data_IF_081855121689
#
_entry.id   IF_081855121689
#
_cell.length_a   1.000
_cell.length_b   1.000
_cell.length_c   1.000
_cell.angle_alpha   90.00
_cell.angle_beta   90.00
_cell.angle_gamma   90.00
#
_symmetry.space_group_name_H-M   'P 1'
#
loop_
_entity.id
_entity.type
_entity.pdbx_description
1 polymer ?
#
# COMPACT_ATOMS: atom_id res chain seq x y z
N UNK A 1 7.29 -20.69 -12.53
CA UNK A 1 8.97 -20.58 -13.76
C UNK A 1 8.56 -18.87 -13.99
N UNK A 2 9.96 -18.92 -14.01
CA UNK A 2 10.55 -16.95 -14.67
C UNK A 2 10.49 -17.41 -16.15
N UNK A 3 9.90 -15.77 -16.46
CA UNK A 3 9.84 -15.52 -18.12
C UNK A 3 10.32 -14.25 -18.22
N UNK A 4 11.17 -13.84 -18.22
CA UNK A 4 11.83 -12.59 -19.01
C UNK A 4 10.71 -11.74 -19.44
N UNK A 5 10.33 -10.62 -19.09
CA UNK A 5 9.25 -9.51 -19.26
C UNK A 5 9.54 -9.39 -21.02
N UNK A 6 9.98 -9.09 -22.08
CA UNK A 6 10.07 -9.05 -23.33
C UNK A 6 9.96 -10.16 -23.71
N UNK A 7 9.62 -11.46 -23.40
CA UNK A 7 9.40 -12.97 -23.68
C UNK A 7 7.97 -13.32 -23.24
N UNK A 8 7.22 -12.70 -22.17
CA UNK A 8 5.80 -12.76 -21.53
C UNK A 8 4.85 -13.04 -22.63
N UNK A 9 5.20 -11.96 -23.89
CA UNK A 9 3.63 -11.78 -24.59
C UNK A 9 3.35 -12.96 -25.37
N UNK A 10 4.59 -13.61 -26.09
CA UNK A 10 4.88 -14.33 -26.98
C UNK A 10 4.88 -15.91 -25.76
N UNK A 11 5.25 -16.04 -25.11
CA UNK A 11 5.08 -17.16 -23.94
C UNK A 11 4.00 -17.32 -23.20
N UNK A 12 2.95 -16.27 -23.25
CA UNK A 12 1.52 -16.48 -22.56
C UNK A 12 0.67 -16.71 -23.64
N UNK A 13 1.28 -16.83 -24.78
CA UNK A 13 -0.01 -17.61 -26.04
C UNK A 13 0.56 -18.58 -26.63
N UNK A 14 1.03 -19.44 -25.63
CA UNK A 14 1.92 -21.08 -25.81
C UNK A 14 0.79 -21.51 -24.71
N UNK A 15 0.43 -22.59 -25.64
CA UNK A 15 -0.32 -23.74 -25.14
C UNK A 15 0.15 -24.45 -23.84
N UNK A 16 1.33 -24.45 -23.89
CA UNK A 16 1.92 -25.48 -23.11
C UNK A 16 2.79 -24.61 -22.05
N UNK A 17 2.97 -23.42 -21.90
CA UNK A 17 3.54 -22.38 -20.86
C UNK A 17 1.81 -22.46 -20.41
N UNK A 18 0.93 -21.90 -21.19
CA UNK A 18 -0.46 -21.89 -20.58
C UNK A 18 -0.70 -23.26 -19.41
N UNK A 19 -0.76 -24.06 -19.76
CA UNK A 19 -1.24 -25.13 -19.12
C UNK A 19 -0.07 -25.61 -17.53
N UNK A 20 0.99 -25.26 -18.04
CA UNK A 20 1.88 -25.11 -16.91
C UNK A 20 1.40 -24.56 -15.85
N UNK A 21 1.06 -23.07 -16.28
CA UNK A 21 0.66 -21.71 -15.71
C UNK A 21 -0.66 -22.55 -14.70
N UNK A 22 -1.85 -23.00 -15.47
CA UNK A 22 -2.55 -23.64 -14.78
C UNK A 22 -2.26 -24.83 -13.81
N UNK A 23 -1.96 -25.46 -14.04
CA UNK A 23 -1.38 -26.33 -12.87
C UNK A 23 -0.32 -25.68 -11.88
N UNK A 24 0.38 -24.89 -11.96
CA UNK A 24 1.45 -24.05 -11.09
C UNK A 24 0.30 -22.86 -10.35
N UNK A 25 -0.88 -22.57 -10.77
CA UNK A 25 -1.42 -21.46 -10.26
C UNK A 25 -2.87 -21.65 -9.69
N UNK A 26 -3.17 -22.92 -9.88
CA UNK A 26 -4.81 -23.65 -9.82
C UNK A 26 -4.22 -24.78 -8.62
N UNK A 27 -4.27 -25.83 -9.35
CA UNK A 27 -3.79 -27.21 -9.16
C UNK A 27 -2.52 -27.18 -8.12
N UNK A 28 -1.71 -27.06 -8.47
CA UNK A 28 -0.05 -26.88 -7.74
C UNK A 28 -0.70 -26.74 -5.84
N UNK A 29 -0.84 -27.83 -4.86
CA UNK A 29 -1.10 -27.75 -3.56
C UNK A 29 0.72 -27.42 -3.11
N UNK A 30 1.67 -27.40 -3.60
CA UNK A 30 2.96 -26.83 -2.57
C UNK A 30 2.44 -25.34 -1.98
N UNK A 31 3.67 -25.41 -0.94
CA UNK A 31 3.14 -24.20 -0.36
C UNK A 31 4.18 -22.78 -1.55
N UNK A 32 3.43 -21.97 -1.17
CA UNK A 32 3.47 -20.83 -2.60
C UNK A 32 3.38 -19.30 -1.77
N UNK A 33 3.76 -18.54 -1.89
CA UNK A 33 3.49 -17.25 -1.85
C UNK A 33 2.77 -16.74 -2.22
N UNK A 34 2.23 -16.92 -3.61
CA UNK A 34 0.94 -16.52 -4.46
C UNK A 34 -0.04 -17.56 -3.76
N UNK A 35 -1.35 -16.87 -3.08
CA UNK A 35 -2.18 -17.48 -2.58
C UNK A 35 -3.80 -17.90 -3.64
N UNK A 36 -3.27 -18.36 -4.75
CA UNK A 36 -4.10 -19.27 -5.67
C UNK A 36 -6.14 -18.41 -5.36
N UNK A 37 -6.07 -17.64 -4.92
CA UNK A 37 -7.03 -16.92 -4.51
C UNK A 37 -7.47 -16.02 -5.57
N UNK A 38 -7.97 -16.52 -7.30
CA UNK A 38 -8.35 -15.58 -7.98
C UNK A 38 -9.63 -14.57 -7.69
N UNK A 39 -10.25 -15.14 -6.50
CA UNK A 39 -11.11 -14.24 -6.16
C UNK A 39 -10.90 -12.89 -5.86
N UNK A 40 -9.70 -12.84 -5.13
CA UNK A 40 -8.83 -12.09 -4.36
C UNK A 40 -8.28 -10.91 -5.60
N UNK A 41 -7.78 -11.11 -6.70
CA UNK A 41 -7.39 -10.75 -7.95
C UNK A 41 -8.33 -9.99 -8.60
N UNK A 42 -7.82 -8.43 -8.41
CA UNK A 42 -8.99 -7.71 -8.90
C UNK A 42 -8.45 -6.53 -10.10
N UNK A 43 -9.40 -6.35 -11.42
CA UNK A 43 -8.76 -5.76 -12.14
C UNK A 43 -8.81 -3.88 -11.64
N UNK A 44 -8.18 -3.46 -11.32
CA UNK A 44 -8.09 -1.78 -10.69
C UNK A 44 -8.17 -1.51 -12.63
N UNK A 45 -7.22 -1.24 -13.28
CA UNK A 45 -7.37 -0.30 -14.42
C UNK A 45 -7.24 -1.15 -15.52
N UNK A 46 -8.06 -1.07 -16.35
CA UNK A 46 -7.71 -1.29 -17.73
C UNK A 46 -7.31 -0.66 -18.78
N UNK A 47 -6.27 -0.81 -19.58
CA UNK A 47 -5.65 0.09 -20.76
C UNK A 47 -6.29 0.52 -22.11
N UNK A 48 -7.37 -0.59 -22.12
CA UNK A 48 -8.33 -0.63 -23.14
C UNK A 48 -9.67 0.18 -22.83
N UNK A 49 -10.24 1.07 -23.50
CA UNK A 49 -11.45 1.27 -23.23
C UNK A 49 -12.49 0.02 -23.19
N UNK A 50 -12.52 -1.07 -23.75
CA UNK A 50 -13.44 -2.01 -23.94
C UNK A 50 -13.16 -3.05 -22.78
N UNK A 51 -12.05 -2.79 -21.89
CA UNK A 51 -12.14 -3.46 -20.78
C UNK A 51 -12.61 -2.19 -19.46
N UNK A 52 -12.92 -1.45 -19.43
CA UNK A 52 -13.29 -0.60 -18.32
C UNK A 52 -14.41 -1.18 -17.81
N UNK A 53 -15.26 -1.85 -18.16
CA UNK A 53 -16.44 -2.46 -17.43
C UNK A 53 -16.46 -3.54 -16.87
N UNK A 54 -14.78 -4.05 -16.61
CA UNK A 54 -14.33 -5.13 -15.93
C UNK A 54 -13.55 -4.50 -14.73
N UNK A 55 -13.35 -3.36 -14.71
CA UNK A 55 -12.75 -2.58 -13.16
C UNK A 55 -13.24 -2.79 -11.96
N UNK A 56 -12.76 -3.08 -11.59
CA UNK A 56 -13.16 -3.81 -9.48
C UNK A 56 -13.94 -4.41 -9.66
N UNK A 57 -13.81 -5.33 -10.72
CA UNK A 57 -14.12 -6.99 -10.53
C UNK A 57 -13.22 -8.38 -10.29
N UNK A 58 -13.04 -8.97 -9.53
CA UNK A 58 -12.28 -10.22 -10.13
C UNK A 58 -11.48 -11.12 -10.80
N UNK A 59 -10.59 -11.41 -10.90
CA UNK A 59 -10.28 -12.30 -12.13
C UNK A 59 -11.27 -13.75 -12.15
N UNK A 60 -11.84 -14.22 -11.16
CA UNK A 60 -12.74 -15.23 -11.06
C UNK A 60 -14.50 -14.77 -11.45
N UNK A 61 -14.35 -13.78 -11.24
CA UNK A 61 -16.01 -13.12 -12.10
C UNK A 61 -15.64 -13.03 -12.86
N UNK A 62 -14.42 -12.19 -13.59
CA UNK A 62 -14.34 -12.15 -15.19
C UNK A 62 -14.61 -13.14 -15.77
N UNK A 63 -13.63 -14.34 -15.41
CA UNK A 63 -13.27 -15.72 -16.35
C UNK A 63 -14.96 -16.02 -16.19
N UNK A 64 -15.94 -16.17 -14.96
CA UNK A 64 -17.49 -16.34 -15.54
C UNK A 64 -17.93 -15.85 -16.64
N UNK A 65 -17.56 -14.82 -16.49
CA UNK A 65 -18.37 -13.55 -17.48
C UNK A 65 -18.30 -13.92 -18.44
N UNK A 66 -16.87 -14.53 -18.96
CA UNK A 66 -16.57 -14.57 -20.15
C UNK A 66 -16.54 -16.38 -20.56
N UNK A 67 -17.03 -16.77 -19.75
CA UNK A 67 -17.35 -18.63 -19.82
C UNK A 67 -16.03 -19.22 -19.86
N UNK A 68 -14.47 -18.78 -19.09
CA UNK A 68 -13.34 -19.03 -19.59
C UNK A 68 -12.77 -19.31 -18.07
N UNK A 69 -11.57 -20.26 -18.03
CA UNK A 69 -10.50 -20.46 -17.23
C UNK A 69 -10.28 -19.78 -16.29
N UNK A 70 -10.03 -19.36 -15.26
CA UNK A 70 -8.84 -18.09 -14.68
C UNK A 70 -7.80 -17.92 -15.27
N UNK A 71 -7.05 -18.66 -15.64
CA UNK A 71 -5.89 -18.54 -16.58
C UNK A 71 -6.38 -17.90 -17.69
N UNK A 72 -6.93 -18.68 -18.36
CA UNK A 72 -6.75 -17.92 -19.72
C UNK A 72 -7.61 -16.44 -19.96
N UNK A 73 -8.54 -16.22 -18.84
CA UNK A 73 -9.14 -14.68 -18.90
C UNK A 73 -8.27 -13.73 -18.42
N UNK A 74 -7.13 -14.10 -17.28
CA UNK A 74 -6.85 -13.32 -17.20
C UNK A 74 -5.33 -12.98 -17.76
N UNK A 75 -5.04 -14.18 -18.51
CA UNK A 75 -3.71 -14.00 -19.30
C UNK A 75 -4.80 -13.30 -20.84
N UNK A 76 -5.32 -13.70 -21.54
CA UNK A 76 -6.05 -13.08 -22.97
C UNK A 76 -6.06 -12.02 -22.47
N UNK A 77 -6.81 -11.06 -21.22
CA UNK A 77 -7.13 -9.53 -21.38
C UNK A 77 -5.35 -9.05 -20.85
N UNK A 78 -4.49 -9.14 -20.26
CA UNK A 78 -3.40 -9.16 -20.48
C UNK A 78 -2.30 -9.11 -21.62
N UNK A 79 -3.01 -9.96 -22.61
CA UNK A 79 -2.25 -10.12 -23.86
C UNK A 79 -2.91 -9.32 -24.58
N UNK A 80 -4.19 -8.72 -25.18
CA UNK A 80 -5.09 -7.75 -25.62
C UNK A 80 -4.38 -6.53 -24.84
N UNK A 81 -4.24 -5.83 -24.17
CA UNK A 81 -3.48 -4.88 -23.28
C UNK A 81 -2.46 -4.83 -23.30
N UNK A 82 -1.69 -5.70 -24.27
CA UNK A 82 0.22 -5.75 -24.05
C UNK A 82 1.24 -5.45 -23.43
N UNK A 83 -0.11 -6.51 -22.14
CA UNK A 83 0.30 -6.28 -20.10
C UNK A 83 0.42 -4.93 -19.64
N UNK A 84 -0.07 -4.20 -20.10
CA UNK A 84 -0.54 -2.79 -19.53
C UNK A 84 -1.91 -2.73 -18.46
N UNK A 85 -2.50 -3.83 -18.59
CA UNK A 85 -3.59 -4.10 -17.38
C UNK A 85 -3.01 -3.81 -15.80
N UNK A 86 -3.81 -3.15 -15.37
CA UNK A 86 -3.35 -3.38 -13.53
C UNK A 86 -3.98 -4.17 -12.75
N UNK A 87 -3.48 -5.17 -12.19
CA UNK A 87 -4.10 -5.95 -11.34
C UNK A 87 -3.42 -6.03 -9.80
N UNK A 88 -4.70 -5.99 -9.05
CA UNK A 88 -4.02 -6.04 -7.42
C UNK A 88 -4.78 -7.30 -6.57
N UNK A 89 -3.67 -7.59 -5.99
CA UNK A 89 -4.19 -9.04 -5.25
C UNK A 89 -4.07 -8.09 -3.82
N UNK A 90 -5.75 -7.88 -3.32
CA UNK A 90 -6.16 -7.28 -2.32
C UNK A 90 -6.22 -8.36 -1.01
N UNK A 91 -5.18 -9.46 -1.09
CA UNK A 91 -5.08 -10.09 0.19
C UNK A 91 -6.37 -10.30 0.59
N UNK A 92 -6.61 -10.74 2.02
CA UNK A 92 -7.46 -10.99 2.90
C UNK A 92 -8.04 -10.08 3.38
N UNK A 93 -9.77 -9.95 2.30
CA UNK A 93 -11.23 -8.82 2.94
C UNK A 93 -11.89 -9.53 4.04
N UNK A 94 -10.90 -10.18 4.98
CA UNK A 94 -11.65 -10.17 6.52
C UNK A 94 -11.62 -9.00 6.96
N UNK A 95 -12.60 -8.16 6.86
CA UNK A 95 -12.95 -7.19 7.36
C UNK A 95 -13.32 -6.80 8.86
N UNK A 96 -13.97 -8.33 9.48
CA UNK A 96 -14.37 -8.30 10.79
C UNK A 96 -12.92 -8.87 11.43
N UNK A 97 -12.09 -9.89 11.17
CA UNK A 97 -11.06 -10.07 11.60
C UNK A 97 -9.95 -9.10 11.58
N UNK A 98 -9.66 -8.05 10.64
CA UNK A 98 -8.88 -7.36 10.69
C UNK A 98 -9.20 -6.36 11.84
N UNK A 99 -10.43 -5.88 11.72
CA UNK A 99 -10.82 -4.77 12.73
C UNK A 99 -10.46 -5.85 14.11
N UNK A 100 -10.56 -6.85 14.27
CA UNK A 100 -10.40 -7.42 15.63
C UNK A 100 -8.86 -7.29 15.90
N UNK A 101 -7.95 -7.43 15.22
CA UNK A 101 -6.53 -7.27 15.29
C UNK A 101 -6.51 -5.98 15.26
N UNK A 102 -7.23 -4.66 14.57
CA UNK A 102 -6.90 -3.66 15.05
C UNK A 102 -6.99 -3.31 16.32
N UNK A 103 -8.01 -3.75 17.23
CA UNK A 103 -8.93 -3.23 18.27
C UNK A 103 -8.18 -4.20 19.58
N UNK A 104 -6.78 -4.93 18.88
CA UNK A 104 -6.12 -5.72 20.20
C UNK A 104 -4.93 -4.68 20.58
N UNK A 105 -5.30 -4.74 21.92
CA UNK A 105 -3.95 -3.91 22.90
C UNK A 105 -2.37 -4.26 22.21
N UNK A 106 -2.44 -5.36 21.68
CA UNK A 106 -1.03 -5.97 21.50
C UNK A 106 -0.88 -5.75 20.31
N UNK A 107 -1.22 -5.54 19.03
CA UNK A 107 -1.01 -4.63 18.28
C UNK A 107 -0.65 -3.43 17.52
N UNK A 108 0.48 -2.98 16.91
CA UNK A 108 0.46 -1.59 16.61
C UNK A 108 0.09 -1.67 14.98
N UNK A 109 -0.37 -0.28 14.24
CA UNK A 109 -0.24 0.35 13.02
C UNK A 109 0.85 0.91 12.67
N UNK A 110 1.97 0.41 12.22
CA UNK A 110 2.77 0.99 11.82
C UNK A 110 4.44 0.82 10.50
N UNK A 111 3.35 -0.34 9.51
CA UNK A 111 4.33 -0.55 8.55
C UNK A 111 3.30 -0.77 7.21
N UNK A 112 3.90 -0.52 6.00
CA UNK A 112 3.24 -0.52 4.89
C UNK A 112 3.97 -1.34 3.51
N UNK A 113 5.30 -1.59 4.03
CA UNK A 113 5.83 -2.21 2.72
C UNK A 113 6.06 -0.87 2.02
N UNK A 114 5.34 0.37 1.87
CA UNK A 114 5.35 1.27 0.79
C UNK A 114 7.00 1.77 0.05
N UNK A 115 7.42 1.54 -1.19
CA UNK A 115 8.37 1.72 -1.51
C UNK A 115 9.51 0.34 -1.65
N UNK A 116 9.04 -0.49 -1.06
CA UNK A 116 9.56 -1.80 -1.17
C UNK A 116 9.89 -2.38 -3.23
N UNK A 117 8.56 -2.12 -3.56
CA UNK A 117 8.67 -2.23 -5.19
C UNK A 117 7.59 -1.60 -5.57
N UNK A 118 8.16 -0.31 -6.32
CA UNK A 118 8.17 1.20 -6.23
C UNK A 118 6.89 1.08 -7.94
N UNK A 119 6.67 -0.27 -8.13
CA UNK A 119 5.53 -0.12 -9.23
C UNK A 119 4.38 -1.00 -8.78
N UNK A 120 4.34 -1.92 -8.01
CA UNK A 120 3.71 -2.78 -7.66
C UNK A 120 3.17 -2.69 -6.21
N UNK A 121 3.54 -2.23 -5.43
CA UNK A 121 3.36 -1.39 -4.07
C UNK A 121 3.08 0.19 -4.09
N UNK A 122 1.81 0.86 -3.25
CA UNK A 122 1.54 2.02 -3.01
C UNK A 122 0.90 1.67 -1.50
N UNK A 123 1.07 1.25 -0.54
CA UNK A 123 0.86 0.95 0.77
C UNK A 123 1.33 2.16 1.69
N UNK A 124 1.21 3.54 0.95
CA UNK A 124 1.76 4.52 1.66
C UNK A 124 0.83 5.69 2.59
N UNK A 125 -0.62 5.86 1.93
CA UNK A 125 -1.92 5.99 2.72
C UNK A 125 -2.22 5.12 3.99
N UNK A 126 -1.53 3.82 4.45
CA UNK A 126 -2.15 3.26 5.47
C UNK A 126 -2.50 3.99 6.98
N UNK A 127 -1.85 5.13 7.46
CA UNK A 127 -2.39 5.64 8.16
C UNK A 127 -3.42 6.76 8.07
N UNK A 128 -3.78 7.39 6.74
CA UNK A 128 -4.55 7.98 6.26
C UNK A 128 -5.74 7.22 5.95
N UNK A 129 -5.35 6.13 5.75
CA UNK A 129 -6.89 5.05 5.54
C UNK A 129 -7.10 4.46 7.03
N UNK A 130 -6.07 4.07 7.75
CA UNK A 130 -6.66 4.05 9.38
C UNK A 130 -7.25 5.05 9.78
N UNK A 131 -7.16 5.98 9.76
CA UNK A 131 -7.62 7.37 10.77
C UNK A 131 -8.74 7.70 9.67
N UNK A 132 -9.09 7.14 8.02
CA UNK A 132 -10.37 7.69 7.30
C UNK A 132 -11.14 6.28 7.61
N UNK A 133 -10.83 5.20 6.59
CA UNK A 133 -11.60 4.11 6.92
C UNK A 133 -12.11 3.45 8.30
N UNK A 134 -10.96 3.03 8.99
CA UNK A 134 -11.08 2.06 10.15
C UNK A 134 -11.51 2.82 11.11
N UNK A 135 -11.32 4.01 11.42
CA UNK A 135 -11.79 4.87 12.28
C UNK A 135 -12.86 5.63 11.87
N UNK A 136 -13.22 6.86 11.06
CA UNK A 136 -14.50 7.70 11.03
C UNK A 136 -15.71 6.82 10.38
N UNK A 137 -15.06 5.99 9.56
CA UNK A 137 -15.91 5.19 8.71
C UNK A 137 -16.88 3.69 9.28
N UNK A 138 -16.01 2.85 9.68
CA UNK A 138 -16.39 1.65 10.63
C UNK A 138 -16.01 2.04 12.13
N UNK A 139 -15.42 3.01 12.30
CA UNK A 139 -15.40 3.13 14.35
C UNK A 139 -15.01 1.74 14.84
N UNK A 140 -14.06 1.22 14.37
CA UNK A 140 -13.52 0.27 15.08
C UNK A 140 -13.03 0.69 16.35
N UNK A 141 -12.38 1.63 16.73
CA UNK A 141 -11.92 2.27 17.77
C UNK A 141 -12.46 3.70 17.98
N UNK A 142 -11.99 4.51 19.16
CA UNK A 142 -12.00 6.08 19.21
C UNK A 142 -10.85 6.75 18.77
N UNK A 143 -10.91 7.82 17.96
CA UNK A 143 -9.95 8.87 17.35
C UNK A 143 -8.75 8.51 18.13
N UNK A 144 -8.86 9.05 19.54
CA UNK A 144 -7.44 9.24 20.85
C UNK A 144 -7.31 8.05 20.54
N UNK A 145 -7.68 6.59 20.36
CA UNK A 145 -7.81 5.36 20.95
C UNK A 145 -6.77 5.15 19.00
N UNK A 146 -6.41 5.44 18.01
CA UNK A 146 -6.28 4.95 16.78
C UNK A 146 -5.17 6.32 17.02
N UNK A 147 -4.83 7.60 17.48
CA UNK A 147 -4.09 8.25 17.18
C UNK A 147 -3.14 7.97 18.55
N UNK A 148 -3.36 7.33 19.56
CA UNK A 148 -2.17 6.64 20.44
C UNK A 148 -1.26 5.15 19.63
N UNK A 149 -2.19 4.62 19.23
CA UNK A 149 -2.02 3.69 18.29
C UNK A 149 -0.85 3.83 17.02
N UNK A 150 -0.88 5.19 16.19
CA UNK A 150 -0.06 5.37 15.32
C UNK A 150 1.21 6.29 16.02
N UNK A 151 1.18 6.85 17.34
CA UNK A 151 1.94 7.62 17.67
C UNK A 151 2.77 7.02 18.96
N UNK A 152 2.45 7.18 20.47
CA UNK A 152 2.45 6.62 21.74
C UNK A 152 2.99 5.53 21.65
N UNK A 153 1.78 4.43 21.35
CA UNK A 153 2.59 2.77 21.35
C UNK A 153 3.66 2.27 20.76
N UNK A 154 4.24 3.31 19.42
CA UNK A 154 4.96 2.80 18.46
C UNK A 154 6.29 3.56 19.00
N UNK A 155 6.42 4.54 19.33
CA UNK A 155 7.37 5.23 20.18
C UNK A 155 7.66 4.87 20.94
N UNK A 156 7.08 4.46 22.15
CA UNK A 156 7.39 3.65 23.12
C UNK A 156 7.72 2.29 23.05
N UNK A 157 7.39 1.75 22.09
CA UNK A 157 8.02 -0.18 21.95
C UNK A 157 9.40 0.25 21.42
N UNK A 158 9.51 1.54 20.43
CA UNK A 158 11.18 1.88 20.04
C UNK A 158 11.96 2.68 20.60
N UNK A 159 11.66 2.61 21.85
CA UNK A 159 12.30 3.35 22.87
C UNK A 159 12.24 4.77 22.48
N UNK A 160 11.70 5.35 21.59
CA UNK A 160 11.77 7.18 21.81
C UNK A 160 10.50 7.42 22.51
N UNK A 161 11.54 8.10 23.65
CA UNK A 161 10.99 8.69 25.07
C UNK A 161 10.72 10.42 24.95
N UNK A 162 11.09 10.83 23.79
CA UNK A 162 11.32 12.45 23.53
C UNK A 162 10.03 12.82 22.63
N UNK A 163 9.19 11.68 22.10
CA UNK A 163 7.89 11.90 21.02
C UNK A 163 6.93 10.75 21.11
N UNK A 164 6.04 11.17 20.46
CA UNK A 164 4.76 10.28 20.28
C UNK A 164 3.24 10.78 21.24
N UNK A 165 3.50 11.85 22.31
CA UNK A 165 3.15 12.64 22.97
C UNK A 165 3.41 14.31 22.95
N UNK A 166 1.84 14.37 23.11
CA UNK A 166 1.98 16.30 22.96
C UNK A 166 2.37 16.48 24.53
N UNK A 167 3.82 17.49 25.07
CA UNK A 167 4.23 17.67 25.84
C UNK A 167 5.04 18.70 26.39
N UNK A 168 5.08 19.51 26.98
CA UNK A 168 6.20 20.56 27.50
C UNK A 168 7.68 19.86 27.80
N UNK A 169 8.29 19.81 26.25
CA UNK A 169 10.15 19.08 26.45
C UNK A 169 10.28 17.90 25.54
N UNK A 170 8.99 18.02 24.91
CA UNK A 170 9.17 16.74 23.78
C UNK A 170 9.39 17.65 22.24
N UNK A 171 9.67 16.17 21.86
CA UNK A 171 9.72 16.88 19.81
C UNK A 171 9.11 17.76 19.42
N UNK A 172 8.11 18.65 18.50
CA UNK A 172 7.60 19.22 18.45
C UNK A 172 7.41 18.42 17.01
N UNK A 173 6.86 17.20 16.66
CA UNK A 173 6.56 16.38 15.68
C UNK A 173 5.34 16.01 15.60
N UNK A 174 5.01 16.96 14.82
CA UNK A 174 2.90 17.07 14.96
C UNK A 174 2.30 16.83 13.46
N UNK A 175 1.20 16.69 13.04
CA UNK A 175 0.05 16.63 12.26
C UNK A 175 -0.93 16.90 12.39
N UNK A 176 -1.23 18.07 11.68
CA UNK A 176 -2.55 19.05 11.58
C UNK A 176 -2.99 18.02 10.46
N UNK A 177 -4.75 17.76 11.31
CA UNK A 177 -5.54 17.01 10.14
C UNK A 177 -7.13 17.40 10.34
N UNK A 178 -7.78 17.09 9.14
CA UNK A 178 -9.02 17.31 9.26
C UNK A 178 -10.08 15.88 9.55
N UNK A 179 -10.39 15.88 10.74
CA UNK A 179 -10.95 14.40 11.14
C UNK A 179 -11.82 14.05 10.20
N UNK A 180 -12.84 14.80 9.97
CA UNK A 180 -13.65 14.56 9.11
C UNK A 180 -13.76 14.28 7.39
N UNK A 181 -12.41 14.44 6.96
CA UNK A 181 -12.03 14.52 5.74
C UNK A 181 -10.59 13.54 5.28
N UNK A 182 -10.02 13.64 6.36
CA UNK A 182 -8.81 12.44 6.24
C UNK A 182 -8.70 10.89 5.58
N UNK A 183 -8.02 10.80 4.63
CA UNK A 183 -7.99 9.48 3.41
C UNK A 183 -6.99 9.52 2.96
N UNK A 184 -6.71 8.39 2.59
CA UNK A 184 -6.10 8.10 1.18
C UNK A 184 -6.72 8.41 -0.08
N UNK A 185 -6.41 8.47 -1.00
CA UNK A 185 -6.23 8.90 -2.28
C UNK A 185 -5.92 7.71 -2.76
N UNK A 186 -6.29 7.11 -4.20
CA UNK A 186 -6.11 5.90 -5.17
C UNK A 186 -4.46 6.50 -5.57
N UNK A 187 -3.94 5.21 -5.65
CA UNK A 187 -2.82 5.43 -6.47
C UNK A 187 -2.42 6.02 -7.85
N UNK A 188 -1.53 6.74 -7.94
CA UNK A 188 -0.90 6.68 -9.00
C UNK A 188 0.36 6.61 -9.82
N UNK A 189 0.61 6.59 -10.97
CA UNK A 189 1.71 6.07 -11.13
C UNK A 189 2.42 7.61 -12.28
N UNK A 190 3.43 7.33 -11.44
CA UNK A 190 4.12 8.81 -12.23
C UNK A 190 5.85 8.69 -12.23
N UNK A 191 6.49 9.85 -13.32
CA UNK A 191 7.20 9.10 -13.97
C UNK A 191 8.36 10.07 -13.63
N UNK A 192 8.78 10.39 -12.10
CA UNK A 192 9.62 11.36 -11.30
C UNK A 192 11.14 10.24 -11.32
N UNK A 193 11.08 9.49 -11.07
CA UNK A 193 12.46 8.68 -11.01
C UNK A 193 13.70 9.38 -11.49
N UNK A 194 14.81 9.01 -11.68
CA UNK A 194 16.05 9.13 -12.46
C UNK A 194 15.89 8.65 -13.90
N UNK A 195 15.80 9.27 -14.96
CA UNK A 195 16.00 8.28 -16.47
C UNK A 195 14.44 8.68 -16.78
N UNK A 196 13.60 9.21 -16.13
CA UNK A 196 12.19 8.68 -16.64
C UNK A 196 11.80 7.53 -15.97
N UNK A 197 12.18 6.62 -15.43
CA UNK A 197 11.48 5.67 -14.36
C UNK A 197 9.98 5.99 -13.83
N UNK A 198 9.31 4.68 -13.63
CA UNK A 198 8.10 4.87 -13.16
C UNK A 198 7.61 4.75 -11.73
N UNK A 199 7.08 5.40 -10.89
CA UNK A 199 6.59 4.58 -9.71
C UNK A 199 5.29 5.08 -9.96
N UNK A 200 4.74 3.90 -7.99
CA UNK A 200 3.56 4.29 -7.93
C UNK A 200 3.87 5.87 -6.81
N UNK A 201 2.95 7.05 -6.33
CA UNK A 201 2.82 7.00 -5.42
C UNK A 201 1.04 6.95 -4.96
N UNK A 202 0.89 7.28 -3.59
CA UNK A 202 -0.21 7.68 -3.15
C UNK A 202 -0.24 8.69 -1.97
N UNK A 203 -1.30 9.78 -2.35
CA UNK A 203 -1.71 11.09 -1.89
C UNK A 203 -2.51 11.18 -0.86
N UNK A 204 -2.95 11.80 0.12
CA UNK A 204 -3.28 12.08 0.79
C UNK A 204 -4.62 13.03 1.28
N UNK A 205 -5.64 13.20 1.59
CA UNK A 205 -6.92 14.56 1.46
C UNK A 205 -6.91 14.73 3.18
N UNK A 206 -7.14 15.77 3.61
CA UNK A 206 -7.29 15.96 4.70
C UNK A 206 -6.52 16.63 5.99
N UNK A 207 -4.89 16.21 5.19
CA UNK A 207 -3.84 16.19 6.51
C UNK A 207 -3.34 18.26 5.79
N UNK A 208 -3.39 18.86 6.67
CA UNK A 208 -3.38 19.76 6.43
C UNK A 208 -1.58 20.48 6.61
N UNK A 209 -1.14 19.88 7.26
CA UNK A 209 0.28 20.39 7.79
C UNK A 209 0.99 19.08 8.49
N UNK A 210 2.50 18.97 7.93
CA UNK A 210 3.05 18.16 9.02
C UNK A 210 4.73 18.62 9.90
N UNK A 211 4.97 18.76 10.84
CA UNK A 211 5.77 19.85 11.53
C UNK A 211 6.62 18.40 11.82
N UNK A 212 7.86 18.61 11.74
CA UNK A 212 8.80 17.66 12.64
C UNK A 212 9.99 18.43 12.95
N UNK A 213 10.49 18.28 14.17
CA UNK A 213 10.89 18.98 15.30
C UNK A 213 11.03 20.29 15.28
N UNK A 214 9.39 20.71 15.29
CA UNK A 214 8.76 22.19 15.14
C UNK A 214 8.95 22.84 14.12
N UNK A 215 9.63 22.29 12.69
CA UNK A 215 9.47 23.10 11.30
C UNK A 215 8.40 22.72 10.22
N UNK A 216 7.79 23.01 9.64
CA UNK A 216 6.87 22.62 8.57
C UNK A 216 7.54 22.29 7.81
N UNK A 217 7.25 20.94 7.54
CA UNK A 217 7.69 19.82 6.71
C UNK A 217 6.76 19.77 5.00
N UNK A 218 5.36 19.39 5.51
CA UNK A 218 4.84 19.54 4.39
C UNK A 218 3.51 20.55 4.60
N UNK A 219 2.63 21.53 3.91
CA UNK A 219 1.28 22.06 4.01
C UNK A 219 1.15 21.91 3.18
N UNK A 220 -0.55 21.86 2.87
CA UNK A 220 -1.49 21.19 2.46
C UNK A 220 -1.18 20.41 0.70
N UNK A 221 -0.47 19.40 1.54
CA UNK A 221 0.33 18.20 0.37
C UNK A 221 1.28 18.46 -0.35
N UNK A 222 2.00 20.02 0.12
CA UNK A 222 3.40 20.59 -0.57
C UNK A 222 4.67 20.34 0.37
N UNK A 223 5.54 20.02 -0.07
CA UNK A 223 6.79 19.52 0.91
C UNK A 223 7.34 21.36 0.48
N UNK A 224 7.43 21.92 2.13
CA UNK A 224 8.10 23.29 2.31
C UNK A 224 9.66 23.59 1.80
N UNK A 225 10.57 22.34 1.42
CA UNK A 225 11.56 22.78 1.01
C UNK A 225 12.75 22.72 2.31
N UNK A 226 12.40 22.36 3.63
CA UNK A 226 12.91 22.24 4.40
C UNK A 226 13.20 21.06 5.12
N UNK A 227 14.30 20.68 5.34
CA UNK A 227 14.25 18.99 6.13
C UNK A 227 14.65 18.89 7.41
N UNK A 228 14.17 19.31 8.72
CA UNK A 228 14.54 19.53 9.84
C UNK A 228 14.96 17.92 10.54
N UNK A 229 14.42 16.25 9.74
CA UNK A 229 14.65 15.58 9.81
C UNK A 229 16.05 14.86 11.11
N UNK A 230 16.33 13.96 11.54
CA UNK A 230 17.31 13.54 12.47
C UNK A 230 17.31 12.29 12.60
N UNK A 231 18.28 11.51 12.69
CA UNK A 231 18.30 9.82 13.02
C UNK A 231 18.13 9.85 14.42
N UNK A 232 17.23 9.33 14.82
CA UNK A 232 16.93 8.26 15.78
C UNK A 232 17.72 6.94 16.11
N UNK A 233 17.91 7.23 17.60
CA UNK A 233 18.62 5.81 18.22
C UNK A 233 17.90 5.95 19.54
N UNK A 234 18.11 4.73 20.48
CA UNK A 234 17.22 4.30 21.81
C UNK A 234 17.90 5.25 22.67
N UNK A 235 17.21 6.83 23.13
CA UNK A 235 17.57 7.83 23.82
C UNK A 235 18.86 7.99 23.70
N UNK A 236 19.74 8.10 23.10
CA UNK A 236 20.94 7.99 22.64
C UNK A 236 21.38 8.86 21.44
N UNK A 237 20.91 10.12 21.11
CA UNK A 237 21.56 10.60 19.94
C UNK A 237 23.33 10.01 19.73
N UNK A 238 23.28 9.55 18.21
CA UNK A 238 24.42 8.64 17.96
C UNK A 238 25.15 9.82 17.30
N UNK A 239 25.78 10.91 18.25
CA UNK A 239 26.73 11.66 18.38
C UNK A 239 28.09 10.69 18.22
N UNK A 240 28.83 10.74 17.12
CA UNK A 240 29.74 9.86 16.92
C UNK A 240 30.16 9.50 15.53
N UNK A 241 29.26 9.50 14.78
CA UNK A 241 29.27 8.79 13.07
C UNK A 241 29.90 9.89 12.43
N UNK A 242 29.83 11.52 12.52
CA UNK A 242 30.02 12.45 11.47
C UNK A 242 31.24 13.33 11.84
N UNK A 243 32.42 12.80 12.35
CA UNK A 243 33.62 13.52 12.23
C UNK A 243 35.13 12.83 12.05
N UNK A 244 35.08 12.99 10.84
CA UNK A 244 36.15 12.69 10.21
C UNK A 244 36.04 13.03 8.13
#
# INVERSE_FOLDING_TARGET
>A
MFIPVEQRADAFRDLEVRRKLRYEAVEDTRPSTFTRRWDQIFLIKAALPKHQHLEGKSVEEIARLQNKDVIDAFLDISLEEKLETLFQNSGSRDELATAEILRSPFTLVGQSDAGAHLIYHAGYGYATRFLGYWIRENKVMALEEGIRKLTFMVASLFGLNDRGLIRPGMAADLVLFDPETVRECEPEMVNDLPGGEKRLVQRALGVKMTIVNGEVLVEDGEHTGVFPGRVLGNGKIANGYLSS
#
